data_IF_260728314328
#
_entry.id   IF_260728314328
#
_cell.length_a   1.000
_cell.length_b   1.000
_cell.length_c   1.000
_cell.angle_alpha   90.00
_cell.angle_beta   90.00
_cell.angle_gamma   90.00
#
_symmetry.space_group_name_H-M   'P 1'
#
loop_
_entity.id
_entity.type
_entity.pdbx_description
1 polymer ?
#
# COMPACT_ATOMS: atom_id res chain seq x y z
N UNK A 1 9.45 4.71 35.81
CA UNK A 1 8.24 4.38 35.11
C UNK A 1 8.07 4.71 33.25
N UNK A 2 8.48 3.67 32.38
CA UNK A 2 8.76 3.67 31.38
C UNK A 2 7.03 4.33 30.94
N UNK A 3 7.62 5.42 30.19
CA UNK A 3 6.31 6.14 29.01
C UNK A 3 6.50 5.59 27.89
N UNK A 4 5.75 4.38 27.37
CA UNK A 4 5.97 3.77 26.08
C UNK A 4 6.37 5.00 24.87
N UNK A 5 5.82 4.71 24.08
CA UNK A 5 6.32 5.66 22.58
C UNK A 5 5.37 5.86 22.51
N UNK A 6 5.11 7.38 22.98
CA UNK A 6 3.70 8.00 22.52
C UNK A 6 3.96 9.54 21.27
N UNK A 7 4.87 9.32 20.53
CA UNK A 7 5.30 9.88 19.52
C UNK A 7 4.45 9.59 18.38
N UNK A 8 4.21 9.85 17.19
CA UNK A 8 3.66 9.77 15.97
C UNK A 8 4.92 9.65 14.76
N UNK A 9 6.12 10.15 15.59
CA UNK A 9 7.18 10.40 14.36
C UNK A 9 8.27 9.38 14.95
N UNK A 10 7.89 8.74 16.11
CA UNK A 10 8.92 7.64 15.93
C UNK A 10 8.77 5.92 15.62
N UNK A 11 9.89 5.94 14.95
CA UNK A 11 9.66 4.38 13.74
C UNK A 11 8.99 3.28 15.06
N UNK A 12 9.38 3.22 16.45
CA UNK A 12 9.06 2.19 17.93
C UNK A 12 7.62 2.51 17.87
N UNK A 13 7.17 3.49 17.71
CA UNK A 13 5.59 4.00 18.35
C UNK A 13 5.10 3.04 17.09
N UNK A 14 5.11 3.58 15.52
CA UNK A 14 4.62 2.34 14.18
C UNK A 14 4.54 1.33 14.29
N UNK A 15 5.91 0.97 14.92
CA UNK A 15 6.24 -1.13 15.03
C UNK A 15 5.28 -1.37 16.03
N UNK A 16 5.22 -0.38 17.02
CA UNK A 16 4.52 -0.91 18.07
C UNK A 16 2.20 -1.20 17.76
N UNK A 17 2.06 -0.07 17.08
CA UNK A 17 1.04 0.44 16.10
C UNK A 17 0.43 -0.78 15.32
N UNK A 18 1.77 -1.64 14.59
CA UNK A 18 1.53 -2.59 13.50
C UNK A 18 0.96 -4.07 14.50
N UNK A 19 2.04 -3.94 15.11
CA UNK A 19 2.22 -5.33 15.76
C UNK A 19 0.62 -5.17 16.27
N UNK A 20 -0.02 -4.26 17.58
CA UNK A 20 -1.27 -4.40 18.00
C UNK A 20 -2.11 -4.93 16.75
N UNK A 21 -2.55 -3.60 15.59
CA UNK A 21 -2.77 -3.95 14.35
C UNK A 21 -3.19 -5.47 13.85
N UNK A 22 -2.08 -5.62 13.77
CA UNK A 22 -1.86 -6.95 13.13
C UNK A 22 -2.96 -8.10 14.09
N UNK A 23 -2.50 -8.03 15.48
CA UNK A 23 -3.42 -9.18 16.05
C UNK A 23 -4.77 -9.01 16.53
N UNK A 24 -5.33 -7.76 16.05
CA UNK A 24 -6.42 -7.21 16.48
C UNK A 24 -7.50 -7.37 14.97
N UNK A 25 -6.75 -7.39 14.39
CA UNK A 25 -7.43 -6.93 13.01
C UNK A 25 -8.13 -8.68 12.17
N UNK A 26 -7.45 -9.55 12.87
CA UNK A 26 -7.82 -11.37 12.71
C UNK A 26 -8.70 -11.29 13.38
N UNK A 27 -9.09 -10.44 14.76
CA UNK A 27 -10.36 -10.47 15.48
C UNK A 27 -11.80 -10.21 15.06
N UNK A 28 -12.76 -10.81 15.57
CA UNK A 28 -14.21 -9.98 15.33
C UNK A 28 -14.41 -9.01 15.68
N UNK A 29 -15.18 -7.92 14.99
CA UNK A 29 -15.08 -6.12 15.57
C UNK A 29 -15.75 -6.43 16.55
N UNK A 30 -16.66 -7.33 17.06
CA UNK A 30 -17.16 -6.91 18.47
C UNK A 30 -15.77 -7.47 19.60
N UNK A 31 -15.24 -8.21 19.14
CA UNK A 31 -14.12 -8.46 20.10
C UNK A 31 -12.84 -7.44 20.28
N UNK A 32 -12.69 -7.09 19.29
CA UNK A 32 -11.13 -6.00 18.74
C UNK A 32 -11.44 -4.95 20.07
N UNK A 33 -12.51 -3.99 20.34
CA UNK A 33 -12.51 -2.89 21.16
C UNK A 33 -12.59 -3.48 22.96
N UNK A 34 -12.66 -4.92 23.11
CA UNK A 34 -12.61 -5.39 24.27
C UNK A 34 -10.54 -5.92 24.32
N UNK A 35 -10.26 -6.24 23.42
CA UNK A 35 -8.65 -6.63 23.17
C UNK A 35 -7.77 -5.69 22.97
N UNK A 36 -8.18 -4.36 22.79
CA UNK A 36 -7.38 -3.48 22.71
C UNK A 36 -7.45 -2.48 23.68
N UNK A 37 -8.70 -2.67 24.68
CA UNK A 37 -8.80 -1.71 26.49
C UNK A 37 -8.09 -3.10 26.94
N UNK A 38 -7.54 -4.07 26.61
CA UNK A 38 -6.92 -5.44 27.83
C UNK A 38 -5.45 -5.00 26.98
N UNK A 39 -5.19 -4.67 25.89
CA UNK A 39 -3.46 -4.58 25.79
C UNK A 39 -2.84 -3.52 26.96
N UNK A 40 -3.47 -2.63 27.54
CA UNK A 40 -3.04 -1.96 28.40
C UNK A 40 -1.95 -0.65 27.99
N UNK A 41 -2.00 -0.50 26.56
CA UNK A 41 -1.49 0.08 25.73
C UNK A 41 -1.55 1.95 25.69
N UNK A 42 -0.55 2.49 25.77
CA UNK A 42 -0.93 4.24 25.98
C UNK A 42 -1.83 4.45 24.91
N UNK A 43 -3.29 5.38 25.47
CA UNK A 43 -3.93 5.91 24.90
C UNK A 43 -3.57 6.47 23.47
N UNK A 44 -2.32 7.23 23.36
CA UNK A 44 -2.11 7.44 21.72
C UNK A 44 -2.34 6.22 20.78
N UNK A 45 -1.69 5.39 21.37
CA UNK A 45 -1.37 3.67 20.72
C UNK A 45 -2.77 3.53 20.32
N UNK A 46 -3.61 3.01 21.33
CA UNK A 46 -5.05 2.86 21.25
C UNK A 46 -5.68 3.60 20.34
N UNK A 47 -5.47 4.95 20.46
CA UNK A 47 -6.89 5.90 19.40
C UNK A 47 -5.96 4.96 17.80
N UNK A 48 -4.61 5.40 17.52
CA UNK A 48 -4.39 5.02 16.07
C UNK A 48 -4.30 4.01 15.89
N UNK A 49 -4.60 2.87 16.90
CA UNK A 49 -4.85 1.57 16.37
C UNK A 49 -6.41 1.28 15.83
N UNK A 50 -7.11 2.43 16.78
CA UNK A 50 -8.71 1.94 16.23
C UNK A 50 -8.67 2.82 15.23
N UNK A 51 -8.20 4.05 15.32
CA UNK A 51 -8.44 4.41 13.73
C UNK A 51 -8.02 4.20 12.30
N UNK A 52 -7.15 2.66 12.93
CA UNK A 52 -6.57 2.08 11.53
C UNK A 52 -7.56 1.00 11.26
N UNK A 53 -8.09 0.12 12.26
CA UNK A 53 -9.00 -0.57 12.28
C UNK A 53 -10.69 -0.05 11.58
N UNK A 54 -11.10 1.12 12.19
CA UNK A 54 -12.64 1.67 11.43
C UNK A 54 -11.91 1.75 10.11
N UNK A 55 -11.18 2.43 8.97
CA UNK A 55 -10.57 2.51 7.86
C UNK A 55 -10.67 0.96 7.41
N UNK A 56 -10.00 0.12 7.88
CA UNK A 56 -10.15 -1.19 7.57
C UNK A 56 -11.91 -1.91 6.85
N UNK A 57 -12.42 -1.84 8.24
CA UNK A 57 -13.77 -2.15 8.08
C UNK A 57 -14.73 -1.00 7.53
N UNK A 58 -14.61 0.13 6.90
CA UNK A 58 -15.01 0.23 5.84
C UNK A 58 -14.40 0.24 4.60
N UNK A 59 -13.39 -0.63 4.68
CA UNK A 59 -12.86 -1.23 3.10
C UNK A 59 -13.47 -2.42 2.84
N UNK A 60 -13.75 -3.51 4.26
CA UNK A 60 -14.27 -4.69 3.84
C UNK A 60 -15.44 -4.68 3.54
N UNK A 61 -16.47 -3.25 4.05
CA UNK A 61 -17.39 -3.28 3.85
C UNK A 61 -18.43 -2.63 2.40
N UNK A 62 -17.12 -1.97 1.80
CA UNK A 62 -17.29 -1.40 0.37
C UNK A 62 -15.68 -1.54 -0.51
N UNK A 63 -15.66 -2.95 -0.71
CA UNK A 63 -14.20 -3.63 -1.04
C UNK A 63 -14.78 -3.91 -2.55
N UNK A 64 -16.22 -3.29 -3.09
CA UNK A 64 -16.25 -3.54 -4.49
C UNK A 64 -16.11 -2.61 -5.21
N UNK A 65 -15.53 -0.54 -4.94
CA UNK A 65 -15.15 0.27 -5.10
C UNK A 65 -14.25 1.09 -5.76
N UNK A 66 -13.45 0.78 -4.65
CA UNK A 66 -12.67 2.12 -4.32
C UNK A 66 -11.19 1.97 -4.74
N UNK A 67 -10.74 0.51 -4.75
CA UNK A 67 -9.21 -0.02 -5.31
C UNK A 67 -9.44 -0.61 -6.41
N UNK A 68 -10.13 -0.71 -7.38
CA UNK A 68 -11.03 -1.45 -8.38
C UNK A 68 -10.72 -0.64 -9.14
N UNK A 69 -10.79 0.69 -9.43
CA UNK A 69 -10.49 1.67 -10.13
C UNK A 69 -8.99 1.64 -10.92
N UNK A 70 -8.67 0.67 -11.67
CA UNK A 70 -6.80 0.81 -12.00
C UNK A 70 -6.89 2.13 -12.58
N UNK A 71 -5.98 2.39 -12.08
CA UNK A 71 -5.10 3.76 -11.65
C UNK A 71 -4.70 4.49 -13.28
N UNK A 72 -4.66 3.45 -14.83
CA UNK A 72 -5.44 4.09 -15.98
C UNK A 72 -6.64 4.74 -15.96
N UNK A 73 -7.59 5.01 -15.26
CA UNK A 73 -8.76 5.78 -15.34
C UNK A 73 -7.95 7.68 -15.56
N UNK A 74 -6.99 7.89 -14.77
CA UNK A 74 -6.79 9.01 -14.59
C UNK A 74 -5.39 10.13 -15.63
N UNK A 75 -5.37 8.76 -16.91
CA UNK A 75 -4.62 9.71 -17.58
C UNK A 75 -5.43 8.71 -19.26
N UNK A 76 -6.27 9.77 -19.62
CA UNK A 76 -6.61 10.00 -20.57
C UNK A 76 -5.58 9.65 -21.99
N UNK A 77 -5.36 8.80 -22.28
CA UNK A 77 -4.64 8.13 -23.08
C UNK A 77 -5.41 7.57 -24.11
N UNK A 78 -5.32 7.37 -25.36
CA UNK A 78 -6.24 6.57 -26.46
C UNK A 78 -6.12 5.20 -26.34
N UNK A 79 -7.44 4.84 -26.46
CA UNK A 79 -7.37 3.10 -26.34
C UNK A 79 -6.32 2.51 -27.28
N UNK A 80 -5.95 1.85 -26.37
CA UNK A 80 -4.53 0.18 -27.16
C UNK A 80 -5.67 -0.50 -26.75
N UNK A 81 -5.81 -1.54 -28.24
CA UNK A 81 -7.28 -2.63 -27.53
C UNK A 81 -6.54 -3.82 -26.92
N UNK A 82 -7.37 -4.01 -26.18
CA UNK A 82 -7.35 -5.08 -25.44
C UNK A 82 -7.24 -6.58 -25.87
N UNK A 83 -6.06 -7.30 -25.29
CA UNK A 83 -6.34 -8.76 -25.41
C UNK A 83 -6.06 -9.61 -24.13
N UNK A 84 -7.59 -10.08 -23.75
CA UNK A 84 -7.51 -11.05 -23.17
C UNK A 84 -6.12 -12.37 -23.35
N UNK A 85 -5.92 -13.41 -22.78
CA UNK A 85 -5.51 -14.79 -22.99
C UNK A 85 -4.13 -15.66 -22.59
N UNK A 86 -4.31 -16.43 -22.09
CA UNK A 86 -3.25 -17.41 -21.16
C UNK A 86 -1.91 -17.61 -22.31
N UNK A 87 -0.97 -17.13 -22.13
CA UNK A 87 0.55 -17.93 -22.13
C UNK A 87 1.78 -17.18 -21.79
N UNK A 88 2.71 -17.39 -21.32
CA UNK A 88 3.80 -16.60 -21.15
C UNK A 88 4.19 -16.09 -22.34
N UNK A 89 4.50 -14.73 -22.38
CA UNK A 89 5.20 -14.26 -23.87
C UNK A 89 6.67 -13.53 -22.86
N UNK A 90 7.69 -14.45 -23.55
CA UNK A 90 8.67 -13.75 -23.57
C UNK A 90 8.63 -12.40 -24.51
N UNK A 91 9.52 -11.42 -23.90
CA UNK A 91 9.41 -10.07 -24.75
C UNK A 91 8.54 -9.22 -24.07
N UNK A 92 8.11 -8.85 -22.67
CA UNK A 92 7.64 -7.45 -22.34
C UNK A 92 8.27 -6.35 -23.13
N UNK A 93 7.64 -5.72 -23.98
CA UNK A 93 8.06 -4.83 -24.35
C UNK A 93 8.89 -3.74 -23.75
N UNK A 94 10.80 -3.78 -24.14
CA UNK A 94 11.63 -3.24 -23.55
C UNK A 94 11.26 -1.80 -23.41
N UNK A 95 10.85 -0.82 -22.13
CA UNK A 95 11.06 0.22 -22.39
C UNK A 95 12.45 1.11 -22.31
N UNK A 96 13.21 0.27 -22.56
CA UNK A 96 14.40 1.11 -22.76
C UNK A 96 14.40 1.89 -24.08
N UNK A 97 14.83 3.19 -23.82
CA UNK A 97 14.97 4.05 -25.03
C UNK A 97 13.82 4.52 -24.74
N UNK A 98 12.57 4.72 -24.21
CA UNK A 98 10.96 5.16 -23.80
C UNK A 98 11.80 6.65 -23.52
N UNK A 99 11.16 7.98 -24.03
CA UNK A 99 11.60 9.12 -22.92
C UNK A 99 10.25 9.44 -22.82
N UNK A 100 10.58 9.78 -21.29
CA UNK A 100 9.07 10.31 -20.14
C UNK A 100 9.62 11.73 -19.99
N UNK A 101 9.42 12.84 -20.57
CA UNK A 101 9.68 14.21 -20.24
C UNK A 101 11.04 14.23 -20.52
N UNK A 102 11.86 15.08 -19.61
CA UNK A 102 13.71 15.02 -19.94
C UNK A 102 14.43 13.99 -19.15
N UNK A 103 13.78 12.66 -19.26
CA UNK A 103 13.74 10.87 -18.82
C UNK A 103 13.89 10.54 -19.80
N UNK A 104 15.29 9.63 -19.62
CA UNK A 104 15.30 8.59 -21.00
C UNK A 104 15.43 6.87 -20.04
N UNK A 105 14.66 6.03 -20.44
CA UNK A 105 14.99 4.82 -19.51
C UNK A 105 15.97 3.98 -19.92
N UNK A 106 17.01 3.62 -19.21
CA UNK A 106 18.32 2.85 -19.52
C UNK A 106 18.07 1.77 -19.57
N UNK A 107 17.38 0.70 -18.30
CA UNK A 107 17.58 -0.23 -17.75
C UNK A 107 16.29 -0.66 -16.64
N UNK A 108 15.83 -2.00 -16.41
CA UNK A 108 15.23 -2.54 -15.91
C UNK A 108 15.85 -2.47 -14.32
N UNK A 109 15.93 -1.78 -13.08
CA UNK A 109 16.69 -2.04 -11.57
C UNK A 109 15.73 -3.44 -10.96
N UNK A 110 14.84 -3.79 -11.10
CA UNK A 110 14.12 -4.53 -10.58
C UNK A 110 12.55 -4.57 -10.24
N UNK A 111 11.99 -5.72 -9.91
CA UNK A 111 10.31 -5.91 -10.69
C UNK A 111 9.81 -6.64 -8.89
N UNK A 112 9.34 -5.93 -8.40
CA UNK A 112 7.99 -6.55 -6.94
C UNK A 112 6.69 -6.59 -7.47
N UNK A 113 6.15 -7.19 -6.64
CA UNK A 113 4.75 -7.49 -6.61
C UNK A 113 3.82 -6.57 -6.76
N UNK A 114 4.24 -5.09 -6.68
CA UNK A 114 3.19 -4.00 -7.10
C UNK A 114 3.45 -3.02 -8.31
N UNK A 115 5.10 -3.24 -8.88
CA UNK A 115 5.83 -2.38 -10.15
C UNK A 115 7.11 -2.97 -10.27
N UNK A 116 7.48 -2.28 -10.87
CA UNK A 116 8.68 -2.01 -11.41
C UNK A 116 9.30 -0.97 -11.71
N UNK A 117 10.63 -0.92 -11.56
CA UNK A 117 12.10 0.45 -10.93
C UNK A 117 12.91 0.12 -11.89
N UNK A 118 12.94 1.07 -12.61
CA UNK A 118 13.77 1.65 -13.59
C UNK A 118 14.41 2.90 -13.40
N UNK A 119 16.53 2.47 -14.32
CA UNK A 119 16.98 3.56 -14.26
C UNK A 119 16.82 4.19 -15.37
N UNK A 120 16.76 5.65 -15.31
CA UNK A 120 16.42 5.91 -16.26
C UNK A 120 17.73 7.46 -15.68
N UNK A 121 18.18 8.19 -17.04
CA UNK A 121 18.80 9.31 -17.42
C UNK A 121 18.28 10.85 -17.63
N UNK A 122 18.57 11.84 -17.76
CA UNK A 122 17.94 13.23 -18.32
C UNK A 122 18.46 13.00 -19.87
N UNK A 123 17.75 13.28 -20.52
CA UNK A 123 17.98 14.06 -22.22
C UNK A 123 17.75 14.82 -22.58
N UNK A 124 17.73 15.95 -21.28
CA UNK A 124 17.35 17.76 -21.79
C UNK A 124 18.61 18.54 -22.36
#
# INVERSE_FOLDING_TARGET
MHTGPTDPTDPAFWAAVRRLFDQLADLPPAQREAALRDSGESAALQDEVRSLLAHADDTEGNADGFLEQPAAAAVALPPLPAATSSAPPADQPSRIGQRIGPWLIDGLLGRGGMGEVWAARRAD
#
